data_IF_506081603139
#
_entry.id   IF_506081603139
#
_cell.length_a   1.000
_cell.length_b   1.000
_cell.length_c   1.000
_cell.angle_alpha   90.00
_cell.angle_beta   90.00
_cell.angle_gamma   90.00
#
_symmetry.space_group_name_H-M   'P 1'
#
loop_
_entity.id
_entity.type
_entity.pdbx_description
1 polymer ?
#
# COMPACT_ATOMS: atom_id res chain seq x y z
N UNK A 1 -22.46 15.76 36.03
CA UNK A 1 -21.20 16.02 36.63
C UNK A 1 -20.00 15.10 37.14
N UNK A 2 -20.22 13.98 36.87
CA UNK A 2 -18.93 12.45 37.59
C UNK A 2 -18.18 12.53 35.99
N UNK A 3 -18.63 12.60 34.76
CA UNK A 3 -18.11 12.35 33.56
C UNK A 3 -16.80 13.58 33.14
N UNK A 4 -17.22 14.67 34.02
CA UNK A 4 -16.31 15.81 33.75
C UNK A 4 -14.55 15.78 34.78
N UNK A 5 -15.28 15.15 35.78
CA UNK A 5 -13.86 14.64 36.92
C UNK A 5 -12.39 13.54 36.10
N UNK A 6 -13.78 12.73 35.59
CA UNK A 6 -12.32 11.21 35.09
C UNK A 6 -12.37 11.66 33.33
N UNK A 7 -12.47 12.90 33.13
CA UNK A 7 -11.50 13.47 31.55
C UNK A 7 -12.33 12.60 30.53
N UNK A 8 -13.41 11.67 30.88
CA UNK A 8 -13.84 10.77 29.44
C UNK A 8 -15.10 11.37 28.74
N UNK A 9 -15.28 12.73 28.73
CA UNK A 9 -16.23 13.49 28.08
C UNK A 9 -15.83 13.55 26.47
N UNK A 10 -15.04 13.10 25.97
CA UNK A 10 -14.79 12.69 24.76
C UNK A 10 -14.94 11.38 24.55
N UNK A 11 -14.85 10.50 25.25
CA UNK A 11 -15.38 9.25 24.96
C UNK A 11 -16.99 8.68 24.99
N UNK A 12 -17.39 9.46 25.53
CA UNK A 12 -18.78 9.72 26.43
C UNK A 12 -19.64 10.36 24.73
N UNK A 13 -18.71 11.51 24.40
CA UNK A 13 -19.61 12.26 22.89
C UNK A 13 -19.59 11.33 21.65
N UNK A 14 -18.38 10.36 21.88
CA UNK A 14 -17.96 9.65 20.59
C UNK A 14 -18.69 8.25 20.83
N UNK A 15 -19.62 7.97 21.74
CA UNK A 15 -20.15 6.66 22.25
C UNK A 15 -21.98 7.13 21.58
N UNK A 16 -22.07 8.48 21.95
CA UNK A 16 -23.36 9.24 21.65
C UNK A 16 -23.50 9.54 20.41
N UNK A 17 -22.49 9.23 19.22
CA UNK A 17 -22.11 9.59 18.05
C UNK A 17 -22.46 8.36 17.68
N UNK A 18 -21.73 7.40 17.90
CA UNK A 18 -22.54 6.07 17.40
C UNK A 18 -23.59 5.14 17.80
N UNK A 19 -24.41 5.94 18.86
CA UNK A 19 -25.56 6.09 18.96
C UNK A 19 -26.97 6.70 18.15
N UNK A 20 -26.64 7.87 18.09
CA UNK A 20 -27.11 8.49 16.33
C UNK A 20 -26.91 8.46 15.27
N UNK A 21 -25.94 7.17 14.67
CA UNK A 21 -26.31 6.44 13.65
C UNK A 21 -27.04 5.59 13.29
N UNK A 22 -28.11 6.40 12.18
CA UNK A 22 -29.87 5.44 12.12
C UNK A 22 -28.77 4.33 11.19
N UNK A 23 -28.94 3.16 11.40
CA UNK A 23 -28.30 1.61 11.00
C UNK A 23 -29.01 1.61 8.95
N UNK A 24 -29.99 2.54 8.84
CA UNK A 24 -30.79 2.41 7.53
C UNK A 24 -30.23 3.13 6.24
N UNK A 25 -29.51 4.54 6.46
CA UNK A 25 -28.81 5.22 5.35
C UNK A 25 -27.58 4.49 4.74
N UNK A 26 -27.12 3.45 3.79
CA UNK A 26 -25.90 3.14 3.24
C UNK A 26 -25.33 4.67 2.84
N UNK A 27 -24.35 5.43 2.79
CA UNK A 27 -23.91 6.42 2.05
C UNK A 27 -23.53 5.92 0.39
N UNK A 28 -24.57 6.78 -0.17
CA UNK A 28 -24.57 6.71 -1.49
C UNK A 28 -23.51 6.20 -1.99
N UNK A 29 -23.53 4.95 -2.81
CA UNK A 29 -21.85 4.82 -3.12
C UNK A 29 -21.04 6.19 -4.07
N UNK A 30 -19.64 5.98 -3.42
CA UNK A 30 -19.00 6.97 -4.31
C UNK A 30 -18.61 6.63 -5.85
N UNK A 31 -19.43 6.78 -6.75
CA UNK A 31 -19.18 6.97 -8.16
C UNK A 31 -18.23 6.24 -8.30
N UNK A 32 -18.48 4.87 -9.13
CA UNK A 32 -17.07 3.99 -9.25
C UNK A 32 -16.33 4.55 -10.04
N UNK A 33 -15.44 4.61 -9.87
CA UNK A 33 -13.94 5.23 -10.80
C UNK A 33 -14.52 4.60 -12.10
N UNK A 34 -14.73 5.15 -13.20
CA UNK A 34 -14.73 4.44 -14.43
C UNK A 34 -13.71 3.41 -14.59
N UNK A 35 -13.57 2.17 -14.88
CA UNK A 35 -13.07 0.99 -15.39
C UNK A 35 -11.99 1.50 -16.01
N UNK A 36 -12.35 2.06 -17.08
CA UNK A 36 -11.18 2.86 -17.96
C UNK A 36 -10.92 4.30 -17.77
N UNK A 37 -9.45 4.71 -17.75
CA UNK A 37 -9.33 6.14 -17.97
C UNK A 37 -9.51 6.62 -19.28
N UNK A 38 -9.86 7.74 -19.49
CA UNK A 38 -10.50 8.71 -20.35
C UNK A 38 -9.48 8.69 -21.31
N UNK A 39 -8.34 7.99 -21.18
CA UNK A 39 -7.09 8.81 -21.80
C UNK A 39 -6.88 6.82 -22.36
N UNK A 40 -7.20 6.02 -21.99
CA UNK A 40 -6.73 4.76 -22.57
C UNK A 40 -5.76 4.33 -23.57
N UNK A 41 -6.32 4.80 -24.74
CA UNK A 41 -6.02 4.41 -26.16
C UNK A 41 -5.18 5.57 -26.61
N UNK A 42 -5.05 6.78 -26.11
CA UNK A 42 -4.38 7.99 -26.56
C UNK A 42 -2.97 8.63 -26.05
N UNK A 43 -2.37 7.41 -24.93
CA UNK A 43 -1.62 7.52 -23.93
C UNK A 43 -0.64 6.53 -24.22
N UNK A 44 0.97 7.11 -25.05
CA UNK A 44 1.29 6.45 -25.41
C UNK A 44 2.15 5.56 -24.17
N UNK A 45 2.18 6.32 -22.63
CA UNK A 45 2.72 5.44 -21.75
C UNK A 45 2.34 4.09 -20.84
N UNK A 46 1.21 4.15 -21.34
CA UNK A 46 0.25 2.73 -21.37
C UNK A 46 1.34 1.52 -21.96
N UNK A 47 1.38 1.90 -23.79
CA UNK A 47 1.97 1.11 -24.35
C UNK A 47 3.09 1.05 -24.17
N UNK A 48 3.91 2.03 -24.08
CA UNK A 48 5.27 1.43 -23.34
C UNK A 48 5.56 0.58 -22.23
N UNK A 49 4.71 1.05 -21.26
CA UNK A 49 4.96 0.38 -20.35
C UNK A 49 4.19 -1.40 -20.54
N UNK A 50 2.75 -1.25 -21.10
CA UNK A 50 2.84 -3.08 -21.62
C UNK A 50 4.14 -3.38 -22.19
N UNK A 51 4.59 -2.93 -22.86
CA UNK A 51 6.27 -3.30 -23.72
C UNK A 51 6.60 -4.14 -22.81
N UNK A 52 7.35 -2.96 -22.10
CA UNK A 52 8.34 -2.92 -20.98
C UNK A 52 7.83 -4.11 -19.94
N UNK A 53 6.84 -4.51 -19.51
CA UNK A 53 6.28 -5.76 -18.80
C UNK A 53 6.76 -7.04 -19.65
N UNK A 54 5.74 -6.55 -20.67
CA UNK A 54 6.10 -8.22 -21.62
C UNK A 54 7.75 -8.20 -21.91
N UNK A 55 8.25 -6.99 -22.29
CA UNK A 55 10.01 -7.78 -22.29
C UNK A 55 10.32 -8.48 -20.87
N UNK A 56 10.64 -7.99 -19.65
CA UNK A 56 10.43 -8.43 -18.57
C UNK A 56 10.07 -10.12 -18.67
N UNK A 57 8.72 -10.17 -18.94
CA UNK A 57 8.15 -11.47 -18.47
C UNK A 57 9.01 -12.19 -19.59
N UNK A 58 9.31 -11.91 -20.99
CA UNK A 58 9.92 -13.01 -21.82
C UNK A 58 11.19 -13.42 -21.61
N UNK A 59 12.06 -12.62 -21.03
CA UNK A 59 13.39 -12.65 -20.64
C UNK A 59 13.16 -13.83 -19.41
N UNK A 60 12.59 -13.04 -18.65
CA UNK A 60 11.93 -14.51 -17.49
C UNK A 60 11.57 -15.87 -18.13
N UNK A 61 10.59 -16.04 -18.96
CA UNK A 61 10.48 -17.26 -20.13
C UNK A 61 11.35 -17.95 -20.30
N UNK A 62 12.23 -16.93 -21.40
CA UNK A 62 13.55 -17.63 -21.80
C UNK A 62 14.41 -18.22 -21.37
N UNK A 63 15.15 -17.50 -19.97
CA UNK A 63 15.78 -17.49 -19.26
C UNK A 63 14.93 -19.13 -17.96
N UNK A 64 14.03 -19.19 -17.56
CA UNK A 64 14.15 -20.50 -17.13
C UNK A 64 13.67 -21.66 -17.73
N UNK A 65 13.09 -21.22 -18.88
CA UNK A 65 13.04 -22.44 -20.17
C UNK A 65 14.22 -23.26 -20.65
N UNK A 66 15.47 -21.74 -21.37
CA UNK A 66 16.70 -22.34 -21.40
C UNK A 66 17.51 -23.02 -20.65
N UNK A 67 17.46 -22.78 -19.39
CA UNK A 67 18.39 -23.56 -18.32
C UNK A 67 17.37 -24.84 -17.64
N UNK A 68 15.68 -25.31 -18.80
CA UNK A 68 15.47 -26.20 -17.98
C UNK A 68 14.75 -26.57 -16.34
N UNK A 69 14.57 -25.12 -16.17
CA UNK A 69 14.51 -25.16 -14.68
C UNK A 69 12.91 -24.41 -14.69
N UNK A 70 12.34 -25.51 -14.51
CA UNK A 70 10.22 -25.52 -14.29
C UNK A 70 10.10 -24.59 -13.16
N UNK A 71 10.42 -25.34 -12.17
CA UNK A 71 10.42 -24.94 -10.88
C UNK A 71 10.54 -23.29 -10.67
N UNK A 72 10.84 -22.37 -11.57
CA UNK A 72 11.38 -21.58 -10.98
C UNK A 72 10.61 -20.42 -11.85
N UNK A 73 9.10 -20.81 -12.45
CA UNK A 73 8.26 -20.45 -13.26
C UNK A 73 7.83 -19.29 -12.84
N UNK A 74 7.87 -19.16 -11.61
CA UNK A 74 7.47 -18.09 -10.60
C UNK A 74 8.35 -16.67 -10.71
N UNK A 75 9.40 -16.57 -11.81
CA UNK A 75 10.09 -14.92 -11.63
C UNK A 75 8.95 -14.76 -13.06
N UNK A 76 8.58 -15.28 -13.69
CA UNK A 76 7.49 -14.35 -15.12
C UNK A 76 6.59 -13.63 -14.27
N UNK A 77 5.35 -14.92 -13.53
CA UNK A 77 4.70 -14.52 -12.34
C UNK A 77 5.19 -13.15 -11.61
N UNK A 78 6.16 -13.23 -11.09
CA UNK A 78 6.74 -11.83 -9.99
C UNK A 78 6.95 -10.64 -11.12
N UNK A 79 6.90 -10.54 -12.22
CA UNK A 79 7.29 -10.24 -13.30
C UNK A 79 5.57 -9.19 -13.29
N UNK A 80 4.63 -9.74 -13.41
CA UNK A 80 3.53 -9.37 -13.85
C UNK A 80 2.71 -8.65 -12.54
N UNK A 81 2.77 -9.23 -11.29
CA UNK A 81 2.70 -9.09 -10.08
C UNK A 81 3.04 -7.70 -9.98
N UNK A 82 4.51 -7.55 -9.58
CA UNK A 82 5.17 -6.49 -9.61
C UNK A 82 4.93 -5.28 -10.36
N UNK A 83 4.52 -5.26 -11.67
CA UNK A 83 3.94 -4.53 -12.56
C UNK A 83 2.94 -3.34 -12.03
N UNK A 84 3.94 -2.06 -11.78
CA UNK A 84 2.31 -1.24 -11.69
C UNK A 84 2.98 0.06 -12.65
N UNK A 85 2.18 0.77 -12.96
CA UNK A 85 2.40 2.25 -13.35
C UNK A 85 3.35 3.44 -12.93
N UNK A 86 3.37 3.22 -11.35
CA UNK A 86 4.23 4.36 -10.79
C UNK A 86 4.99 3.26 -10.00
N UNK A 87 6.47 4.17 -10.48
CA UNK A 87 7.70 3.00 -10.15
C UNK A 87 8.18 3.18 -8.50
N UNK A 88 7.45 4.04 -7.83
CA UNK A 88 7.48 3.77 -6.20
C UNK A 88 6.54 2.71 -5.71
N UNK A 89 5.71 2.60 -6.19
CA UNK A 89 4.89 1.49 -5.90
C UNK A 89 5.49 0.05 -6.42
N UNK A 90 6.02 0.07 -7.72
CA UNK A 90 6.39 -1.32 -7.62
C UNK A 90 7.70 -1.71 -6.90
N UNK A 91 8.51 -0.48 -6.64
CA UNK A 91 9.11 -0.98 -5.67
C UNK A 91 9.24 -1.40 -4.27
N UNK A 92 8.29 -0.81 -3.74
CA UNK A 92 6.92 -1.05 -2.77
C UNK A 92 6.73 -2.64 -2.97
N UNK A 93 5.86 -2.75 -3.92
CA UNK A 93 5.43 -4.56 -4.46
C UNK A 93 6.35 -5.79 -4.30
N UNK A 94 7.70 -4.95 -5.18
CA UNK A 94 8.35 -5.68 -5.29
C UNK A 94 9.23 -6.30 -3.57
N UNK A 95 9.52 -4.97 -2.72
CA UNK A 95 9.84 -5.48 -1.18
C UNK A 95 8.86 -6.50 -0.55
N UNK A 96 7.40 -5.78 -0.57
CA UNK A 96 6.31 -6.98 0.27
C UNK A 96 6.49 -8.15 -0.53
N UNK A 97 6.50 -8.69 -2.03
CA UNK A 97 6.62 -10.02 -2.67
C UNK A 97 7.96 -10.73 -2.02
N UNK A 98 8.99 -10.26 -1.90
CA UNK A 98 10.38 -10.87 -1.13
C UNK A 98 9.77 -11.09 0.50
N UNK A 99 9.33 -9.93 1.09
CA UNK A 99 9.04 -10.37 3.17
C UNK A 99 8.71 -11.16 2.88
N UNK A 100 6.82 -11.73 1.77
CA UNK A 100 5.69 -12.12 2.35
C UNK A 100 6.73 -13.40 1.89
N UNK A 101 7.09 -13.98 0.46
CA UNK A 101 7.74 -15.17 0.27
C UNK A 101 8.86 -15.69 1.21
N UNK A 102 9.69 -14.79 2.13
CA UNK A 102 11.02 -15.18 2.85
C UNK A 102 9.79 -15.35 3.90
N UNK A 103 9.09 -14.65 4.71
CA UNK A 103 8.11 -14.92 5.68
C UNK A 103 7.67 -16.77 5.80
N UNK A 104 7.01 -16.31 4.38
CA UNK A 104 6.43 -17.95 4.57
C UNK A 104 7.04 -19.04 4.44
N UNK A 105 8.48 -18.77 3.71
CA UNK A 105 8.73 -19.86 3.82
C UNK A 105 9.68 -20.27 4.86
N UNK A 106 9.94 -19.38 5.76
CA UNK A 106 10.89 -19.80 7.34
C UNK A 106 9.21 -20.25 7.96
N UNK A 107 8.16 -19.74 8.30
CA UNK A 107 7.62 -20.82 8.40
C UNK A 107 6.81 -22.10 7.90
N UNK A 108 7.21 -22.34 6.76
CA UNK A 108 7.11 -23.65 6.35
C UNK A 108 8.12 -24.60 6.83
N UNK A 109 9.19 -23.71 6.71
CA UNK A 109 10.42 -25.14 7.19
C UNK A 109 10.09 -25.13 8.68
N UNK A 110 9.82 -24.36 9.60
CA UNK A 110 9.70 -24.09 10.85
C UNK A 110 8.96 -25.23 11.05
N UNK A 111 7.27 -25.17 10.40
CA UNK A 111 6.35 -26.26 10.24
C UNK A 111 7.14 -27.23 10.22
N UNK A 112 7.40 -27.64 8.89
CA UNK A 112 8.09 -29.06 8.80
C UNK A 112 8.59 -29.40 9.66
N UNK A 113 9.48 -28.90 10.02
CA UNK A 113 11.03 -29.49 11.08
C UNK A 113 10.03 -29.47 12.41
N UNK A 114 9.47 -29.07 13.07
CA UNK A 114 9.30 -29.07 14.27
C UNK A 114 7.69 -29.88 14.42
N UNK A 115 6.69 -29.29 13.25
CA UNK A 115 5.03 -30.00 13.56
C UNK A 115 4.79 -31.25 12.71
N UNK A 116 5.39 -31.29 11.39
CA UNK A 116 5.15 -32.42 10.75
C UNK A 116 5.14 -34.09 11.36
N UNK A 117 6.73 -33.62 12.28
CA UNK A 117 6.87 -35.45 12.65
C UNK A 117 5.90 -35.64 13.69
N UNK A 118 5.24 -34.86 14.27
CA UNK A 118 4.04 -35.42 15.30
C UNK A 118 2.73 -35.44 15.35
N UNK A 119 2.55 -35.03 13.66
CA UNK A 119 1.30 -34.88 13.02
C UNK A 119 1.00 -36.46 12.24
N UNK A 120 -0.27 -37.24 12.60
CA UNK A 120 -0.53 -38.54 12.39
C UNK A 120 -1.78 -38.59 11.48
N UNK A 121 -2.69 -37.67 12.03
CA UNK A 121 -4.03 -37.70 11.87
C UNK A 121 -4.23 -36.02 10.83
N UNK A 122 -5.15 -36.29 9.44
CA UNK A 122 -5.77 -34.88 8.76
C UNK A 122 -6.24 -33.96 9.94
N UNK A 123 -6.95 -34.84 10.73
CA UNK A 123 -8.09 -33.53 12.01
C UNK A 123 -6.50 -32.76 12.39
N UNK A 124 -5.63 -33.42 13.12
CA UNK A 124 -4.99 -32.46 13.76
C UNK A 124 -3.69 -31.65 13.11
N UNK A 125 -3.87 -32.07 11.83
CA UNK A 125 -3.41 -31.19 10.32
C UNK A 125 -3.91 -29.61 10.29
N UNK A 126 -5.63 -30.50 10.13
CA UNK A 126 -6.23 -28.99 9.85
C UNK A 126 -6.35 -27.49 11.17
N UNK A 127 -6.08 -28.75 12.59
CA UNK A 127 -6.05 -27.84 13.61
C UNK A 127 -4.68 -27.03 13.61
N UNK A 128 -3.91 -27.53 13.00
CA UNK A 128 -2.43 -26.81 13.65
C UNK A 128 -2.44 -25.51 12.19
N UNK A 129 -3.03 -25.79 10.97
CA UNK A 129 -3.42 -24.84 10.11
C UNK A 129 -4.49 -23.88 10.35
N UNK A 130 -5.49 -24.01 10.69
CA UNK A 130 -6.06 -23.41 11.28
C UNK A 130 -5.92 -21.84 12.07
N UNK A 131 -5.28 -21.98 12.94
CA UNK A 131 -4.45 -20.54 13.60
C UNK A 131 -3.81 -19.88 12.68
N UNK A 132 -2.72 -20.68 11.68
CA UNK A 132 -1.36 -20.03 10.67
C UNK A 132 -2.55 -19.58 9.90
N UNK A 133 -3.31 -20.43 9.08
CA UNK A 133 -4.03 -19.07 8.31
C UNK A 133 -5.19 -18.11 8.83
N UNK A 134 -5.34 -18.24 9.62
CA UNK A 134 -6.18 -16.96 10.33
C UNK A 134 -5.10 -16.30 10.62
N UNK A 135 -3.59 -16.32 11.71
CA UNK A 135 -3.09 -15.10 11.31
C UNK A 135 -2.54 -14.26 10.10
N UNK A 136 -2.43 -15.14 9.14
CA UNK A 136 -2.00 -14.98 7.63
C UNK A 136 -3.11 -14.24 7.02
N UNK A 137 -4.56 -14.71 7.12
CA UNK A 137 -5.43 -13.47 6.66
C UNK A 137 -5.84 -12.69 7.84
N UNK A 138 -5.54 -12.38 8.65
CA UNK A 138 -5.05 -11.01 9.69
C UNK A 138 -4.00 -10.45 9.03
N UNK A 139 -3.04 -10.48 8.63
CA UNK A 139 -2.19 -9.65 8.57
C UNK A 139 -2.97 -9.02 7.04
N UNK A 140 -3.13 -10.26 6.09
CA UNK A 140 -3.73 -9.77 4.63
C UNK A 140 -4.82 -8.88 4.72
N UNK A 141 -5.65 -8.53 5.94
CA UNK A 141 -6.64 -7.81 6.42
C UNK A 141 -6.39 -6.42 6.95
N UNK A 142 -5.14 -6.35 7.70
CA UNK A 142 -4.99 -5.33 8.36
C UNK A 142 -4.92 -3.70 7.62
N UNK A 143 -3.88 -3.94 6.99
CA UNK A 143 -4.02 -2.33 5.68
C UNK A 143 -3.57 -2.81 4.29
N UNK A 144 -4.32 -1.43 3.88
CA UNK A 144 -3.82 -1.99 2.27
C UNK A 144 -1.96 -1.98 1.58
N UNK A 145 -1.39 -1.14 2.89
CA UNK A 145 -0.16 -1.16 2.66
C UNK A 145 0.48 -2.42 2.75
N UNK A 146 0.15 -3.60 3.60
CA UNK A 146 0.39 -4.97 4.71
C UNK A 146 -0.20 -6.03 3.66
N UNK A 147 -1.57 -5.70 3.27
CA UNK A 147 -2.26 -6.84 2.79
C UNK A 147 -1.65 -8.20 1.98
N UNK A 148 -0.69 -7.33 1.15
CA UNK A 148 0.21 -7.93 0.33
C UNK A 148 1.43 -9.49 0.63
N UNK A 149 1.76 -8.70 2.49
CA UNK A 149 2.14 -9.73 2.46
C UNK A 149 1.64 -10.98 3.14
N UNK A 150 0.60 -10.51 3.81
CA UNK A 150 -0.20 -11.57 3.79
C UNK A 150 -0.37 -12.94 3.59
N UNK A 151 -0.69 -12.67 2.18
CA UNK A 151 -1.26 -13.02 1.03
C UNK A 151 0.20 -13.86 0.81
N UNK A 152 1.10 -13.16 0.37
CA UNK A 152 1.80 -13.97 -0.20
C UNK A 152 2.80 -14.54 0.56
N UNK A 153 2.81 -14.64 2.13
CA UNK A 153 3.19 -15.67 3.11
C UNK A 153 2.40 -16.96 3.22
N UNK A 154 0.73 -16.88 3.48
CA UNK A 154 -0.26 -17.55 3.38
C UNK A 154 -0.13 -18.70 2.07
N UNK A 155 -0.06 -17.99 0.83
CA UNK A 155 0.34 -18.83 -0.49
C UNK A 155 1.41 -19.39 -0.45
N UNK A 156 2.74 -19.01 -0.46
CA UNK A 156 3.99 -19.45 0.11
C UNK A 156 3.80 -20.57 0.90
N UNK A 157 3.47 -20.76 2.39
CA UNK A 157 3.26 -21.68 3.01
C UNK A 157 2.57 -22.51 3.04
N UNK A 158 1.17 -22.54 2.23
CA UNK A 158 0.52 -23.41 1.57
C UNK A 158 0.90 -24.05 0.65
N UNK A 159 1.39 -23.53 -0.50
CA UNK A 159 2.64 -24.49 -1.57
C UNK A 159 3.86 -25.51 -0.92
N UNK A 160 4.34 -24.62 -0.65
CA UNK A 160 5.39 -25.21 0.10
C UNK A 160 5.33 -26.39 1.40
N UNK A 161 3.67 -26.55 1.92
CA UNK A 161 3.48 -27.63 3.09
C UNK A 161 2.29 -27.92 2.72
N UNK A 162 1.81 -27.96 1.59
CA UNK A 162 0.34 -28.97 1.14
C UNK A 162 0.56 -29.63 -0.54
N UNK A 163 1.46 -28.88 -1.11
CA UNK A 163 1.70 -29.52 -2.43
C UNK A 163 2.63 -30.91 -2.36
N UNK A 164 3.48 -30.79 -1.82
CA UNK A 164 4.27 -31.60 -1.63
C UNK A 164 3.97 -33.08 -0.35
N UNK A 165 2.44 -32.93 0.04
CA UNK A 165 1.98 -34.09 1.35
C UNK A 165 1.31 -34.58 1.41
N UNK A 166 2.07 -36.15 0.67
CA UNK A 166 1.60 -37.37 0.67
C UNK A 166 3.41 -37.91 1.15
N UNK A 167 4.54 -37.54 1.45
CA UNK A 167 5.77 -38.26 1.88
C UNK A 167 6.68 -37.48 2.45
N UNK A 168 7.47 -37.58 3.44
CA UNK A 168 8.59 -36.75 4.17
C UNK A 168 9.28 -35.98 3.44
N UNK A 169 8.93 -34.69 3.54
CA UNK A 169 9.51 -33.59 2.87
C UNK A 169 10.86 -33.16 3.40
N UNK A 170 11.96 -33.97 2.35
CA UNK A 170 13.26 -32.95 2.35
C UNK A 170 13.59 -32.57 1.17
N UNK A 171 12.38 -32.11 0.40
CA UNK A 171 12.43 -31.18 -1.03
C UNK A 171 12.35 -29.75 -0.79
N UNK A 172 13.40 -29.04 0.11
CA UNK A 172 13.29 -28.18 -0.05
C UNK A 172 13.57 -27.28 -1.43
N UNK A 173 13.52 -27.92 -2.30
CA UNK A 173 13.49 -27.53 -3.89
C UNK A 173 13.05 -26.67 -4.21
N UNK A 174 11.09 -26.85 -3.65
CA UNK A 174 10.32 -25.96 -4.25
C UNK A 174 10.56 -24.45 -3.33
N UNK A 175 10.56 -24.52 -2.48
CA UNK A 175 11.24 -23.72 -1.34
C UNK A 175 12.13 -22.60 -2.17
N UNK A 176 13.03 -23.33 -2.57
CA UNK A 176 14.50 -22.58 -2.85
C UNK A 176 13.94 -22.26 -4.61
N UNK A 177 13.10 -23.09 -5.37
CA UNK A 177 12.84 -22.46 -6.53
C UNK A 177 12.01 -21.46 -6.60
N UNK A 178 11.17 -21.37 -5.73
CA UNK A 178 9.92 -19.73 -5.59
C UNK A 178 11.23 -18.83 -5.03
N UNK A 179 11.81 -18.68 -4.24
CA UNK A 179 12.22 -18.00 -3.43
C UNK A 179 13.38 -17.34 -4.72
N UNK A 180 14.07 -18.37 -5.36
CA UNK A 180 14.99 -18.17 -6.71
C UNK A 180 14.65 -17.21 -7.64
N UNK A 181 13.07 -17.66 -7.94
CA UNK A 181 12.14 -17.10 -9.01
C UNK A 181 11.66 -15.71 -8.64
N UNK A 182 11.26 -15.39 -7.14
CA UNK A 182 11.10 -14.19 -6.99
C UNK A 182 12.23 -13.03 -6.55
N UNK A 183 13.59 -13.60 -6.92
CA UNK A 183 14.48 -12.97 -6.61
C UNK A 183 15.30 -12.85 -8.29
N UNK A 184 14.57 -13.12 -9.02
CA UNK A 184 15.45 -13.28 -10.18
C UNK A 184 14.10 -12.39 -11.20
N UNK A 185 13.07 -12.55 -10.96
CA UNK A 185 11.51 -12.02 -11.42
C UNK A 185 11.47 -10.68 -11.15
N UNK A 186 11.99 -10.21 -9.79
CA UNK A 186 12.56 -8.64 -9.56
C UNK A 186 13.14 -8.47 -9.90
N UNK A 187 14.88 -8.66 -10.01
CA UNK A 187 15.74 -8.43 -10.66
C UNK A 187 15.62 -7.72 -11.69
N UNK A 188 15.21 -8.87 -12.79
CA UNK A 188 14.86 -8.70 -14.07
C UNK A 188 13.81 -7.52 -14.35
N UNK A 189 12.72 -7.41 -13.79
CA UNK A 189 11.73 -6.23 -13.43
C UNK A 189 12.28 -5.00 -12.91
N UNK A 190 13.46 -5.30 -11.96
CA UNK A 190 13.87 -3.54 -11.90
C UNK A 190 15.14 -2.98 -13.06
N UNK A 191 15.78 -4.16 -13.20
CA UNK A 191 16.93 -3.51 -14.59
C UNK A 191 15.70 -3.28 -15.75
N UNK A 192 15.28 -3.67 -16.12
CA UNK A 192 14.01 -3.44 -17.32
C UNK A 192 13.24 -2.08 -17.07
N UNK A 193 12.53 -1.89 -15.32
CA UNK A 193 12.51 -0.64 -15.31
C UNK A 193 12.97 0.47 -15.08
N UNK A 194 14.44 0.16 -14.27
CA UNK A 194 15.36 1.51 -14.80
C UNK A 194 15.97 1.69 -15.98
N UNK A 195 16.40 0.66 -17.10
CA UNK A 195 16.86 1.09 -18.29
C UNK A 195 15.79 1.09 -19.39
N UNK A 196 15.03 0.56 -19.49
CA UNK A 196 14.08 0.10 -20.71
C UNK A 196 12.90 1.90 -20.55
N UNK A 197 12.97 2.71 -21.43
CA UNK A 197 11.66 3.88 -20.78
C UNK A 197 11.61 4.11 -19.14
N UNK A 198 12.85 4.63 -18.83
CA UNK A 198 12.70 5.18 -17.57
C UNK A 198 11.84 6.30 -17.44
N UNK A 199 10.57 6.08 -16.58
CA UNK A 199 10.09 6.99 -16.40
C UNK A 199 10.36 8.01 -15.34
N UNK A 200 10.85 9.44 -15.97
CA UNK A 200 11.19 10.32 -14.90
C UNK A 200 10.19 10.60 -14.09
N UNK A 201 10.49 10.21 -12.35
CA UNK A 201 9.45 11.24 -11.33
C UNK A 201 9.34 12.21 -11.55
N UNK A 202 10.86 13.45 -12.18
CA UNK A 202 10.50 14.74 -11.99
C UNK A 202 9.46 15.19 -12.82
N UNK A 203 8.99 14.75 -13.81
CA UNK A 203 7.65 15.31 -14.91
C UNK A 203 6.74 15.29 -14.11
N UNK A 204 6.34 14.40 -13.08
CA UNK A 204 4.90 13.64 -12.28
C UNK A 204 4.99 13.90 -11.11
N UNK A 205 6.26 14.75 -10.43
CA UNK A 205 6.25 15.36 -9.35
C UNK A 205 5.53 16.91 -9.03
N UNK A 206 6.01 17.52 -10.44
CA UNK A 206 5.00 18.89 -10.57
C UNK A 206 3.71 18.64 -10.17
N UNK A 207 2.90 17.74 -11.22
CA UNK A 207 1.47 17.58 -11.29
C UNK A 207 1.02 16.81 -10.06
N UNK A 208 1.78 15.80 -9.70
CA UNK A 208 0.88 15.38 -7.92
C UNK A 208 1.32 16.14 -6.89
N UNK A 209 1.90 17.19 -6.80
CA UNK A 209 2.19 18.33 -5.68
C UNK A 209 1.25 19.57 -6.06
N UNK A 210 0.61 19.74 -7.51
CA UNK A 210 -0.54 20.94 -7.70
C UNK A 210 -2.01 19.59 -7.61
N UNK A 211 -1.98 18.39 -7.28
CA UNK A 211 -3.02 17.74 -6.95
C UNK A 211 -3.30 17.74 -5.34
N UNK A 212 -2.19 17.54 -4.87
CA UNK A 212 -1.87 18.05 -3.48
C UNK A 212 -2.27 19.10 -2.72
N UNK A 213 -1.88 20.21 -3.79
CA UNK A 213 -2.37 21.57 -2.97
C UNK A 213 -4.09 21.65 -3.52
N UNK A 214 -4.47 21.49 -4.76
CA UNK A 214 -5.87 21.05 -4.85
C UNK A 214 -6.54 20.48 -3.81
N UNK A 215 -6.19 19.18 -3.33
CA UNK A 215 -7.02 18.82 -2.04
C UNK A 215 -6.79 19.88 -0.82
N UNK A 216 -5.76 20.65 -0.40
CA UNK A 216 -5.11 21.25 0.42
C UNK A 216 -6.29 22.20 0.40
N UNK A 217 -6.73 22.99 -0.99
CA UNK A 217 -7.17 23.91 -1.27
C UNK A 217 -9.16 23.23 -1.21
N UNK A 218 -9.81 22.22 -1.07
CA UNK A 218 -10.80 21.78 -0.97
C UNK A 218 -11.35 21.46 0.39
N UNK A 219 -9.90 21.19 1.75
CA UNK A 219 -9.95 21.04 3.13
C UNK A 219 -10.35 21.96 3.42
N UNK A 220 -9.48 23.26 2.93
CA UNK A 220 -9.71 24.93 3.20
C UNK A 220 -11.51 25.14 3.38
N UNK A 221 -12.20 24.90 1.79
CA UNK A 221 -13.16 25.55 1.41
C UNK A 221 -14.00 24.29 2.35
N UNK A 222 -14.12 23.42 3.08
CA UNK A 222 -15.04 22.78 3.97
C UNK A 222 -16.19 23.77 4.76
N UNK A 223 -17.20 23.96 4.77
CA UNK A 223 -18.00 25.14 5.37
C UNK A 223 -17.99 24.06 6.72
N UNK A 224 -17.74 25.34 7.82
CA UNK A 224 -17.84 25.13 9.55
C UNK A 224 -18.99 24.46 10.25
N UNK A 225 -20.14 24.47 9.25
CA UNK A 225 -21.66 24.10 10.21
C UNK A 225 -21.23 22.63 10.32
N UNK A 226 -21.52 22.68 11.97
CA UNK A 226 -21.64 21.72 12.97
C UNK A 226 -22.63 20.52 12.57
N UNK A 227 -22.46 19.72 11.32
CA UNK A 227 -22.70 18.24 11.30
C UNK A 227 -21.93 17.64 11.33
N UNK A 228 -22.47 16.70 11.60
CA UNK A 228 -20.74 15.53 11.83
C UNK A 228 -20.94 14.86 11.07
N UNK A 229 -21.62 15.01 9.37
CA UNK A 229 -20.78 14.20 7.95
C UNK A 229 -19.58 15.51 7.59
N UNK A 230 -19.89 17.04 7.64
CA UNK A 230 -18.89 17.83 7.62
C UNK A 230 -17.39 17.53 8.15
N UNK A 231 -17.81 17.51 9.27
CA UNK A 231 -16.16 16.73 10.04
C UNK A 231 -15.68 15.18 9.74
N UNK A 232 -16.64 14.51 9.22
CA UNK A 232 -16.12 12.96 8.99
C UNK A 232 -15.44 13.25 7.45
N UNK A 233 -15.86 14.31 6.67
CA UNK A 233 -15.75 14.38 5.24
C UNK A 233 -14.22 15.27 5.53
N UNK A 234 -14.05 16.27 6.16
CA UNK A 234 -13.10 16.80 6.82
C UNK A 234 -11.44 16.04 6.95
N UNK A 235 -11.91 14.83 7.85
CA UNK A 235 -11.25 14.03 8.75
C UNK A 235 -10.62 13.54 7.44
N UNK A 236 -11.42 12.71 6.57
CA UNK A 236 -11.19 11.58 5.50
C UNK A 236 -10.33 12.51 4.70
N UNK A 237 -10.53 13.61 4.36
CA UNK A 237 -9.36 14.35 3.22
C UNK A 237 -8.42 14.76 4.06
N UNK A 238 -8.45 15.01 5.24
CA UNK A 238 -7.06 15.48 6.14
C UNK A 238 -6.19 14.20 6.01
N UNK A 239 -6.74 12.74 5.98
CA UNK A 239 -5.56 11.51 6.32
C UNK A 239 -5.06 11.41 4.91
N UNK A 240 -5.88 11.77 3.67
CA UNK A 240 -5.61 11.73 2.50
C UNK A 240 -4.49 12.65 2.11
N UNK A 241 -5.16 14.00 2.71
CA UNK A 241 -3.53 14.94 2.24
C UNK A 241 -2.44 14.68 2.74
N UNK A 242 -2.51 14.59 3.99
CA UNK A 242 -1.00 13.75 4.79
C UNK A 242 -0.62 12.48 3.89
N UNK A 243 -1.01 11.91 3.63
CA UNK A 243 -0.75 10.38 2.72
C UNK A 243 0.01 11.57 1.10
N UNK A 244 -0.71 11.89 0.87
CA UNK A 244 -0.27 12.38 -0.19
C UNK A 244 0.80 13.35 -0.41
N UNK A 245 0.77 14.53 0.82
CA UNK A 245 2.20 14.88 1.04
C UNK A 245 3.37 13.96 1.62
N UNK A 246 3.14 13.23 2.07
CA UNK A 246 4.14 11.88 2.34
C UNK A 246 4.66 11.14 0.89
N UNK A 247 3.93 10.84 0.05
CA UNK A 247 3.67 10.41 -0.80
C UNK A 247 4.69 11.13 -2.01
N UNK A 248 4.54 12.44 -2.05
CA UNK A 248 5.41 13.65 -3.26
C UNK A 248 6.87 13.79 -2.06
N UNK A 249 6.76 13.49 -0.75
CA UNK A 249 8.37 13.60 -0.12
C UNK A 249 9.03 12.01 -0.58
N UNK A 250 8.71 10.92 -0.54
CA UNK A 250 9.03 9.69 -0.93
C UNK A 250 9.35 9.71 -2.09
N UNK A 251 8.33 10.78 -3.38
CA UNK A 251 8.71 10.71 -4.66
C UNK A 251 10.31 11.58 -4.83
N UNK A 252 9.63 12.85 -4.25
CA UNK A 252 11.38 13.75 -4.01
C UNK A 252 12.71 13.01 -4.10
N UNK A 253 12.76 11.72 -2.65
CA UNK A 253 13.90 10.71 -2.75
C UNK A 253 14.09 9.72 -3.75
N UNK A 254 12.91 9.68 -4.57
CA UNK A 254 13.18 8.70 -5.58
C UNK A 254 13.79 9.75 -6.83
N UNK A 255 13.30 10.89 -7.37
CA UNK A 255 13.93 11.79 -8.00
C UNK A 255 15.68 11.91 -7.89
N UNK A 256 16.33 12.18 -6.52
CA UNK A 256 16.96 12.25 -6.29
C UNK A 256 18.25 11.68 -6.75
N UNK A 257 17.76 10.22 -6.67
CA UNK A 257 18.66 8.95 -7.26
C UNK A 257 18.20 8.68 -9.01
N UNK A 258 17.23 9.60 -9.46
CA UNK A 258 17.79 9.37 -10.93
C UNK A 258 18.83 10.20 -11.23
N UNK A 259 19.34 9.58 -11.94
CA UNK A 259 20.97 9.97 -12.58
C UNK A 259 21.33 10.72 -14.21
N UNK A 260 19.62 10.25 -15.07
CA UNK A 260 19.61 10.91 -16.26
C UNK A 260 19.20 12.47 -16.32
N UNK A 261 18.69 12.59 -15.19
CA UNK A 261 18.60 14.20 -15.16
C UNK A 261 19.88 15.12 -14.81
N UNK A 262 20.27 16.31 -15.45
CA UNK A 262 21.73 17.09 -14.81
C UNK A 262 21.23 17.49 -13.40
N UNK A 263 22.53 17.48 -12.71
CA UNK A 263 22.26 17.30 -11.52
C UNK A 263 21.98 18.69 -11.00
N UNK A 264 22.34 20.03 -11.61
CA UNK A 264 21.82 21.45 -11.15
C UNK A 264 20.21 21.06 -11.19
N UNK A 265 19.80 20.57 -12.20
CA UNK A 265 18.08 21.21 -12.81
C UNK A 265 17.65 20.16 -11.57
N UNK A 266 17.89 18.72 -11.35
CA UNK A 266 17.85 17.81 -10.51
C UNK A 266 17.41 18.60 -9.03
N UNK A 267 18.63 18.70 -7.76
CA UNK A 267 19.13 19.69 -6.77
C UNK A 267 17.70 20.75 -7.08
N UNK A 268 17.56 21.73 -8.02
CA UNK A 268 16.66 22.90 -8.00
C UNK A 268 15.26 22.69 -7.79
N UNK A 269 14.85 21.32 -8.61
CA UNK A 269 13.73 20.61 -8.61
C UNK A 269 13.04 20.24 -7.49
N UNK A 270 14.32 19.31 -6.71
CA UNK A 270 14.00 18.43 -5.58
C UNK A 270 14.27 19.77 -4.24
N UNK A 271 14.91 21.05 -4.06
CA UNK A 271 14.34 22.13 -3.08
C UNK A 271 13.30 22.76 -3.02
N UNK A 272 13.10 22.84 -4.39
CA UNK A 272 11.29 23.49 -4.84
C UNK A 272 10.44 22.66 -4.14
N UNK A 273 10.24 21.31 -4.80
CA UNK A 273 8.97 20.76 -4.31
C UNK A 273 9.24 20.25 -2.84
N UNK A 274 10.45 20.48 -2.00
CA UNK A 274 10.24 19.57 -0.87
C UNK A 274 10.01 21.36 0.37
N UNK A 275 10.09 22.55 -0.50
CA UNK A 275 9.77 24.00 -0.19
C UNK A 275 8.30 23.96 0.07
N UNK A 276 7.83 23.27 -1.22
CA UNK A 276 5.88 23.12 -1.17
C UNK A 276 5.49 22.48 -0.24
N UNK A 277 6.15 21.20 -0.31
CA UNK A 277 5.91 20.35 0.83
C UNK A 277 5.59 21.12 2.16
N UNK A 278 6.54 21.17 2.82
CA UNK A 278 7.12 22.08 3.90
C UNK A 278 6.05 23.35 4.08
N UNK A 279 5.89 23.95 3.32
CA UNK A 279 4.78 25.30 3.19
C UNK A 279 3.40 24.46 3.20
N UNK A 280 3.07 23.73 2.52
CA UNK A 280 1.64 22.92 2.24
C UNK A 280 1.27 22.76 3.99
N UNK A 281 2.16 21.86 4.61
CA UNK A 281 2.35 21.78 6.20
C UNK A 281 1.74 22.54 6.84
N UNK A 282 2.70 23.54 6.91
CA UNK A 282 2.84 24.68 7.68
C UNK A 282 1.31 25.35 7.41
N UNK A 283 0.92 25.63 6.24
CA UNK A 283 -0.61 25.96 5.96
C UNK A 283 -1.76 25.44 6.55
N UNK A 284 -1.66 23.50 6.40
CA UNK A 284 -2.60 22.59 7.40
C UNK A 284 -2.01 22.87 8.36
N UNK A 285 -1.31 22.26 9.42
CA UNK A 285 -1.50 22.85 11.23
C UNK A 285 -1.86 24.18 11.15
N UNK A 286 -1.16 25.60 10.72
CA UNK A 286 -2.24 26.48 10.70
C UNK A 286 -3.59 26.50 10.66
N UNK A 287 -3.93 25.97 9.93
CA UNK A 287 -5.35 25.51 9.40
C UNK A 287 -6.29 24.76 10.71
N UNK A 288 -6.11 23.75 10.86
CA UNK A 288 -5.75 23.05 12.07
C UNK A 288 -6.24 23.93 13.63
N UNK A 289 -5.18 24.36 14.01
CA UNK A 289 -5.27 25.01 15.17
C UNK A 289 -6.24 26.58 14.83
N UNK A 290 -6.81 27.28 13.87
CA UNK A 290 -7.53 28.00 13.51
C UNK A 290 -8.85 27.01 13.44
N UNK A 291 -8.99 26.29 13.18
CA UNK A 291 -10.71 25.61 13.38
C UNK A 291 -10.60 25.00 14.58
N UNK A 292 -9.74 24.55 15.10
CA UNK A 292 -10.04 24.10 17.07
C UNK A 292 -10.14 25.44 17.84
N UNK A 293 -9.35 26.57 17.60
CA UNK A 293 -9.45 27.88 18.50
C UNK A 293 -10.97 28.47 18.30
N UNK A 294 -11.63 28.01 16.85
CA UNK A 294 -12.68 29.05 16.72
C UNK A 294 -14.21 27.80 17.32
N UNK A 295 -13.91 26.87 16.85
CA UNK A 295 -14.67 26.29 17.29
C UNK A 295 -14.74 26.56 18.99
N UNK A 296 -13.30 25.96 19.90
CA UNK A 296 -13.91 26.34 21.64
C UNK A 296 -14.13 28.19 21.67
N UNK A 297 -13.98 28.71 20.96
CA UNK A 297 -14.75 29.80 20.99
C UNK A 297 -16.34 29.62 20.65
N UNK A 298 -17.04 29.02 20.00
CA UNK A 298 -18.04 28.97 19.46
C UNK A 298 -19.01 27.91 20.70
N UNK A 299 -18.24 27.42 20.73
CA UNK A 299 -18.51 26.26 22.67
C UNK A 299 -18.39 27.43 23.72
N UNK A 300 -17.45 28.23 23.99
CA UNK A 300 -17.79 29.38 25.08
C UNK A 300 -18.86 30.27 24.67
N UNK A 301 -19.12 30.10 23.53
CA UNK A 301 -20.30 31.63 23.16
C UNK A 301 -21.69 31.06 23.19
N UNK A 302 -21.74 29.53 23.15
CA UNK A 302 -23.05 28.87 23.82
C UNK A 302 -23.05 28.97 25.17
N UNK A 303 -23.28 29.67 26.25
CA UNK A 303 -23.48 29.13 27.77
C UNK A 303 -25.35 29.38 27.71
N UNK A 304 -25.84 28.64 28.39
CA UNK A 304 -27.36 28.84 28.60
C UNK A 304 -28.41 28.60 27.02
N UNK A 305 -28.64 27.28 26.24
CA UNK A 305 -29.70 27.09 25.88
C UNK A 305 -30.47 25.72 26.68
N UNK A 306 -30.72 26.02 28.03
CA UNK A 306 -31.09 24.83 29.17
C UNK A 306 -32.24 25.19 29.15
#
# INVERSE_FOLDING_TARGET
MAARECNLENICQTLLQLGQMDPNTPPTPAAKPPSMAADAFTNPDYMRYAVKTLLACLICYTFYSGVDWEGIHTCMLTCVIVANPNVGSSYQKMVLRFGGAFCGAILALLFTLLVMPWLDNIVELLFVLAPIFLLGAWIATSSERSSYIGTQMVVTFALATLENVFGPVYDLVEIRDRALGIIIGTVVSAVIYTFVWPESEARTLPQKLAGTLGMLSKVMRIPRQQEVTALRTYLQIRIGLHAAFNACEEMCQRVALERQLDSEERALLIERSQTVIRQGRDILHAWDATWNSAQALDNALQPDRA
#
